data_IF_936518844654
#
_entry.id   IF_936518844654
#
_cell.length_a   1.000
_cell.length_b   1.000
_cell.length_c   1.000
_cell.angle_alpha   90.00
_cell.angle_beta   90.00
_cell.angle_gamma   90.00
#
_symmetry.space_group_name_H-M   'P 1'
#
loop_
_entity.id
_entity.type
_entity.pdbx_description
1 polymer ?
#
# COMPACT_ATOMS: atom_id res chain seq x y z
N UNK A 1 53.77 26.88 -45.57
CA UNK A 1 54.39 27.66 -45.29
C UNK A 1 53.56 27.89 -44.13
N UNK A 2 54.13 27.83 -42.76
CA UNK A 2 53.71 28.18 -41.34
C UNK A 2 53.58 29.92 -41.37
N UNK A 3 52.61 30.23 -40.60
CA UNK A 3 52.18 31.52 -40.18
C UNK A 3 51.92 30.74 -38.60
N UNK A 4 52.95 31.08 -37.57
CA UNK A 4 52.62 31.16 -36.23
C UNK A 4 51.88 32.88 -36.13
N UNK A 5 50.97 32.82 -35.20
CA UNK A 5 50.38 34.01 -34.19
C UNK A 5 50.64 33.80 -32.93
N UNK A 6 51.82 35.16 -32.61
CA UNK A 6 51.79 34.70 -31.07
C UNK A 6 50.66 35.71 -30.45
N UNK A 7 50.10 35.16 -29.84
CA UNK A 7 48.97 35.97 -28.75
C UNK A 7 49.39 36.49 -27.27
N UNK A 8 49.87 37.88 -27.34
CA UNK A 8 50.33 38.08 -26.05
C UNK A 8 49.32 38.41 -25.02
N UNK A 9 49.87 37.68 -23.75
CA UNK A 9 49.07 37.91 -22.82
C UNK A 9 49.26 39.40 -21.43
N UNK A 10 47.99 39.58 -21.38
CA UNK A 10 48.00 41.06 -20.37
C UNK A 10 47.70 40.78 -19.37
N UNK A 11 47.94 40.95 -18.30
CA UNK A 11 47.25 40.82 -16.91
C UNK A 11 46.89 42.30 -16.09
N UNK A 12 45.49 41.82 -15.53
CA UNK A 12 45.05 42.93 -15.03
C UNK A 12 45.63 42.61 -13.31
N UNK A 13 45.66 44.15 -13.25
CA UNK A 13 45.93 44.93 -11.76
C UNK A 13 44.89 44.25 -10.85
N UNK A 14 45.67 43.75 -9.85
CA UNK A 14 44.68 43.79 -8.47
C UNK A 14 44.52 45.12 -7.66
N UNK A 15 43.18 45.47 -7.73
CA UNK A 15 42.66 45.93 -6.82
C UNK A 15 42.18 45.73 -5.31
N UNK A 16 42.71 45.59 -4.11
CA UNK A 16 42.10 45.12 -2.93
C UNK A 16 41.33 46.29 -2.49
N UNK A 17 39.87 45.88 -2.26
CA UNK A 17 38.88 46.38 -1.64
C UNK A 17 38.93 45.51 -0.03
N UNK A 18 38.93 46.06 0.57
CA UNK A 18 38.53 46.23 2.52
C UNK A 18 37.15 45.54 2.45
N UNK A 19 36.49 44.58 2.96
CA UNK A 19 35.34 44.47 3.26
C UNK A 19 35.26 44.31 4.96
N UNK A 20 34.45 45.89 5.09
CA UNK A 20 33.87 45.96 6.46
C UNK A 20 32.90 44.46 6.96
N UNK A 21 33.64 43.95 7.97
CA UNK A 21 32.86 43.08 8.74
C UNK A 21 31.94 43.34 9.42
N UNK A 22 30.63 43.10 9.14
CA UNK A 22 29.35 44.07 9.63
C UNK A 22 29.14 42.60 10.41
N UNK A 23 29.31 42.28 11.57
CA UNK A 23 28.59 40.95 13.12
C UNK A 23 27.27 41.36 12.97
N UNK A 24 26.82 40.28 11.84
CA UNK A 24 25.19 39.84 12.47
C UNK A 24 24.88 38.94 13.69
N UNK A 25 24.07 39.52 14.56
CA UNK A 25 23.99 38.96 15.09
C UNK A 25 22.87 38.06 14.81
N UNK A 26 22.82 36.66 15.05
CA UNK A 26 21.95 35.39 14.25
C UNK A 26 20.76 35.43 16.20
N UNK A 27 19.61 36.00 16.46
CA UNK A 27 18.69 35.30 17.07
C UNK A 27 18.57 34.07 17.44
N UNK A 28 19.02 33.36 18.45
CA UNK A 28 18.86 31.98 18.45
C UNK A 28 17.12 31.37 18.26
N UNK A 29 17.06 30.91 17.28
CA UNK A 29 15.99 30.16 16.86
C UNK A 29 15.58 29.11 17.98
N UNK A 30 14.70 29.46 18.86
CA UNK A 30 14.08 28.80 20.01
C UNK A 30 13.46 26.83 19.06
N UNK A 31 14.33 26.07 19.35
CA UNK A 31 13.97 25.19 18.92
C UNK A 31 12.64 24.43 19.23
N UNK A 32 11.46 24.51 18.60
CA UNK A 32 9.78 24.03 18.59
C UNK A 32 10.51 22.66 19.02
N UNK A 33 9.95 22.22 20.41
CA UNK A 33 9.91 20.87 20.61
C UNK A 33 9.20 20.13 19.60
N UNK A 34 9.05 18.52 19.10
CA UNK A 34 8.31 18.41 18.24
C UNK A 34 6.94 17.87 19.11
N UNK A 35 6.01 18.29 18.08
CA UNK A 35 4.78 17.92 18.79
C UNK A 35 4.61 16.31 18.67
N UNK A 36 4.33 16.40 19.81
CA UNK A 36 3.99 14.47 20.31
C UNK A 36 2.45 14.58 19.19
N UNK A 37 3.44 13.35 18.37
CA UNK A 37 2.02 12.38 17.56
C UNK A 37 0.57 11.99 18.28
N UNK A 38 0.14 12.86 18.21
CA UNK A 38 -1.13 11.90 18.98
C UNK A 38 -1.10 11.04 18.42
N UNK A 39 -1.41 9.50 19.26
CA UNK A 39 -1.37 8.54 18.83
C UNK A 39 -2.87 8.34 18.64
N UNK A 40 -3.55 7.97 17.03
CA UNK A 40 -5.06 8.31 16.91
C UNK A 40 -4.81 7.16 17.35
N UNK A 41 -5.89 6.77 18.56
CA UNK A 41 -6.17 5.59 19.00
C UNK A 41 -7.73 5.26 17.77
N UNK A 42 -7.33 4.38 16.68
CA UNK A 42 -8.53 3.86 15.97
C UNK A 42 -9.44 3.46 16.90
N UNK A 43 -10.48 4.12 17.39
CA UNK A 43 -11.71 3.41 18.40
C UNK A 43 -12.08 2.41 17.20
N UNK A 44 -12.18 1.17 17.21
CA UNK A 44 -12.63 0.16 16.55
C UNK A 44 -14.05 1.33 16.20
N UNK A 45 -14.96 1.81 15.21
CA UNK A 45 -15.72 2.22 14.75
C UNK A 45 -16.15 0.66 14.63
N UNK A 46 -16.77 -0.48 14.95
CA UNK A 46 -17.45 -1.19 14.15
C UNK A 46 -18.30 -0.40 13.16
N UNK A 47 -17.67 -0.91 11.79
CA UNK A 47 -18.89 -0.42 10.88
C UNK A 47 -19.94 -1.49 10.79
N UNK A 48 -21.29 -1.13 10.84
CA UNK A 48 -22.68 -1.71 10.95
C UNK A 48 -22.60 -3.01 10.13
N UNK A 49 -21.31 -3.56 9.98
CA UNK A 49 -21.61 -4.49 8.63
C UNK A 49 -20.69 -6.26 9.85
N UNK A 50 -20.39 -5.92 10.79
CA UNK A 50 -19.39 -6.87 11.18
C UNK A 50 -17.69 -7.04 10.75
N UNK A 51 -16.94 -7.77 10.85
CA UNK A 51 -15.67 -7.66 10.59
C UNK A 51 -14.22 -6.65 11.18
N UNK A 52 -13.10 -6.83 10.99
CA UNK A 52 -12.88 -6.15 11.68
C UNK A 52 -12.24 -4.43 10.87
N UNK A 53 -12.00 -3.76 12.14
CA UNK A 53 -11.48 -2.65 11.22
C UNK A 53 -10.51 -2.79 9.77
N UNK A 54 -9.43 -3.47 10.28
CA UNK A 54 -8.47 -3.67 9.06
C UNK A 54 -9.03 -4.48 7.64
N UNK A 55 -10.22 -5.33 7.86
CA UNK A 55 -10.65 -6.19 6.59
C UNK A 55 -11.54 -4.92 6.63
N UNK A 56 -12.72 -4.27 6.56
CA UNK A 56 -13.29 -3.63 6.40
C UNK A 56 -12.46 -2.24 5.37
N UNK A 57 -11.37 -2.13 6.21
CA UNK A 57 -11.02 -0.61 5.26
C UNK A 57 -10.32 -1.07 4.26
N UNK A 58 -9.56 -2.23 4.12
CA UNK A 58 -8.88 -3.17 3.23
C UNK A 58 -10.41 -3.30 1.48
N UNK A 59 -11.03 -3.91 2.21
CA UNK A 59 -12.35 -3.91 1.31
C UNK A 59 -12.73 -2.71 0.75
N UNK A 60 -12.84 -1.81 1.61
CA UNK A 60 -13.36 -0.24 0.84
C UNK A 60 -12.29 0.28 -0.07
N UNK A 61 -11.03 -0.22 0.33
CA UNK A 61 -9.97 0.80 -0.56
C UNK A 61 -10.27 -0.32 -2.09
N UNK A 62 -10.19 -1.69 -1.99
CA UNK A 62 -10.09 -2.68 -3.43
C UNK A 62 -11.55 -2.11 -4.06
N UNK A 63 -12.67 -2.11 -3.60
CA UNK A 63 -13.59 -1.41 -4.00
C UNK A 63 -13.67 -0.26 -4.93
N UNK A 64 -13.02 0.69 -4.12
CA UNK A 64 -12.55 2.11 -4.66
C UNK A 64 -11.32 2.48 -5.81
N UNK A 65 -10.55 1.55 -5.57
CA UNK A 65 -9.06 1.64 -6.49
C UNK A 65 -9.42 0.81 -7.33
N UNK A 66 -9.68 -0.79 -7.35
CA UNK A 66 -9.11 -1.93 -8.00
C UNK A 66 -10.18 -1.97 -8.93
N UNK A 67 -11.79 -2.13 -8.30
CA UNK A 67 -12.32 -2.33 -9.17
C UNK A 67 -12.52 -2.37 -10.79
N UNK A 68 -12.04 -3.01 -11.54
CA UNK A 68 -12.40 -3.03 -13.09
C UNK A 68 -11.02 -3.58 -13.40
N UNK A 69 -10.37 -3.50 -12.85
CA UNK A 69 -8.46 -3.30 -13.02
C UNK A 69 -8.28 -5.35 -13.86
N UNK A 70 -7.69 -5.36 -14.63
CA UNK A 70 -7.45 -6.58 -14.99
C UNK A 70 -6.53 -7.62 -14.17
N UNK A 71 -6.93 -8.56 -14.49
CA UNK A 71 -6.26 -9.69 -13.58
C UNK A 71 -4.54 -9.83 -14.26
N UNK A 72 -3.35 -10.13 -13.46
CA UNK A 72 -2.20 -10.52 -14.25
C UNK A 72 -1.48 -11.08 -13.12
N UNK A 73 -1.14 -12.16 -13.14
CA UNK A 73 -0.34 -12.89 -12.32
C UNK A 73 1.25 -11.88 -11.91
N UNK A 74 1.59 -11.78 -10.49
CA UNK A 74 2.46 -10.81 -10.11
C UNK A 74 1.87 -9.39 -9.86
N UNK A 75 0.97 -9.11 -10.39
CA UNK A 75 0.53 -7.86 -10.18
C UNK A 75 0.00 -7.63 -9.49
N UNK A 76 0.23 -5.97 -9.08
CA UNK A 76 0.00 -5.29 -7.66
C UNK A 76 -0.79 -3.91 -8.29
N UNK A 77 -1.28 -3.29 -9.38
CA UNK A 77 -1.52 -2.42 -9.57
C UNK A 77 -2.62 -2.40 -10.64
N UNK A 78 -3.30 -1.44 -11.00
CA UNK A 78 -4.49 -0.99 -11.96
C UNK A 78 -3.48 -1.03 -13.32
N UNK A 79 -2.54 -0.49 -13.35
CA UNK A 79 -1.63 -0.08 -14.47
C UNK A 79 -1.13 -1.79 -15.29
N UNK A 80 -0.75 -2.65 -14.63
CA UNK A 80 -0.14 -4.07 -14.52
C UNK A 80 -0.93 -5.15 -14.55
N UNK A 81 -2.00 -4.65 -14.25
CA UNK A 81 -3.15 -5.63 -13.38
C UNK A 81 -2.31 -5.98 -11.93
N UNK A 82 -3.52 -6.61 -11.24
CA UNK A 82 -3.43 -7.70 -10.12
C UNK A 82 -3.72 -8.92 -9.84
N UNK A 83 -2.83 -9.40 -9.11
CA UNK A 83 -3.07 -10.96 -8.47
C UNK A 83 -3.86 -10.93 -7.93
N UNK A 84 -4.29 -12.12 -7.16
CA UNK A 84 -5.12 -12.29 -5.90
C UNK A 84 -4.23 -11.92 -4.65
N UNK A 85 -3.09 -12.17 -4.27
CA UNK A 85 -2.37 -11.81 -3.11
C UNK A 85 -1.96 -10.48 -3.38
N UNK A 86 -1.87 -10.16 -4.63
CA UNK A 86 -1.10 -8.70 -5.15
C UNK A 86 -2.42 -7.29 -4.47
N UNK A 87 -3.69 -7.90 -4.67
CA UNK A 87 -4.50 -7.12 -4.65
C UNK A 87 -4.89 -6.96 -2.97
N UNK A 88 -4.87 -8.09 -2.32
CA UNK A 88 -5.15 -8.51 -0.71
C UNK A 88 -3.55 -7.08 -0.24
N UNK A 89 -2.52 -7.75 -0.71
CA UNK A 89 -1.17 -6.80 -0.29
C UNK A 89 -1.33 -5.44 -0.41
N UNK A 90 -2.52 -5.03 -1.49
CA UNK A 90 -2.28 -3.54 -1.61
C UNK A 90 -3.64 -3.19 -0.85
N UNK A 91 -4.19 -3.97 -0.95
CA UNK A 91 -5.70 -3.47 -0.01
C UNK A 91 -5.53 -3.11 1.67
N UNK A 92 -5.07 -4.17 2.21
CA UNK A 92 -4.29 -3.99 3.39
C UNK A 92 -3.38 -2.67 3.82
N UNK A 93 -2.66 -2.33 2.79
CA UNK A 93 -1.22 -1.86 2.91
C UNK A 93 -1.90 -0.52 2.99
N UNK A 94 -2.85 0.01 1.80
CA UNK A 94 -3.26 1.31 1.44
C UNK A 94 -4.98 1.64 2.62
N UNK A 95 -5.12 0.69 2.47
CA UNK A 95 -6.89 1.08 3.58
C UNK A 95 -6.28 0.85 5.05
N UNK A 96 -5.32 -0.22 5.97
CA UNK A 96 -5.40 -0.44 6.98
C UNK A 96 -4.03 -0.35 7.45
N UNK A 97 -3.00 0.12 6.56
CA UNK A 97 -1.26 0.45 6.88
C UNK A 97 -1.08 -1.25 7.17
N UNK A 98 -1.29 -2.22 7.08
CA UNK A 98 -0.56 -3.75 7.23
C UNK A 98 -0.46 -4.17 6.11
N UNK A 99 1.09 -4.40 5.91
CA UNK A 99 1.28 -4.82 4.67
C UNK A 99 1.50 -6.30 4.97
N UNK A 100 0.68 -6.75 4.23
CA UNK A 100 0.61 -8.50 3.80
C UNK A 100 2.27 -9.05 3.10
N UNK A 101 2.45 -10.14 2.80
CA UNK A 101 3.12 -10.78 1.79
C UNK A 101 2.29 -11.33 0.50
N UNK A 102 3.27 -10.79 -0.91
CA UNK A 102 2.73 -10.85 -1.56
C UNK A 102 3.12 -12.24 -2.11
N UNK A 103 1.94 -12.62 -1.41
CA UNK A 103 2.17 -14.74 -1.77
C UNK A 103 1.02 -15.15 -0.67
N UNK A 104 0.20 -15.95 -1.50
CA UNK A 104 -0.48 -16.35 -0.44
C UNK A 104 0.11 -17.07 0.48
N UNK A 105 1.29 -18.45 0.13
CA UNK A 105 1.66 -18.89 0.89
C UNK A 105 1.95 -18.30 1.97
N UNK A 106 2.76 -16.98 1.79
CA UNK A 106 3.38 -16.31 2.96
C UNK A 106 2.65 -15.38 3.71
N UNK A 107 1.37 -15.40 3.06
CA UNK A 107 0.32 -14.42 4.03
C UNK A 107 -0.24 -15.27 5.27
N UNK A 108 0.03 -17.05 4.51
CA UNK A 108 -0.82 -17.51 5.53
C UNK A 108 0.13 -18.00 7.03
N UNK A 109 1.18 -17.86 6.80
CA UNK A 109 2.59 -17.84 7.74
C UNK A 109 2.25 -16.51 8.44
N UNK A 110 1.50 -15.34 7.92
CA UNK A 110 2.19 -13.74 8.46
C UNK A 110 1.43 -13.69 10.23
N UNK A 111 1.93 -12.95 11.13
CA UNK A 111 1.12 -13.01 12.37
C UNK A 111 -0.17 -11.87 12.35
N UNK A 112 -0.32 -11.24 11.10
CA UNK A 112 -1.48 -10.50 11.92
C UNK A 112 -2.49 -11.69 10.85
N UNK A 113 -2.43 -12.49 10.32
CA UNK A 113 -3.45 -13.54 9.61
C UNK A 113 -3.97 -14.69 11.09
N UNK A 114 -5.12 -14.72 11.74
CA UNK A 114 -5.73 -15.42 12.63
C UNK A 114 -7.17 -16.13 12.13
N UNK A 115 -6.56 -17.02 12.19
CA UNK A 115 -7.52 -18.21 11.83
C UNK A 115 -9.20 -18.32 12.20
N UNK A 116 -10.37 -18.26 11.77
CA UNK A 116 -12.04 -18.24 11.96
C UNK A 116 -12.36 -19.29 11.16
N UNK A 117 -13.65 -20.10 12.04
CA UNK A 117 -14.50 -20.74 11.26
C UNK A 117 -14.98 -19.83 10.04
N UNK A 118 -15.02 -20.97 8.73
CA UNK A 118 -15.92 -19.91 7.91
C UNK A 118 -17.12 -19.39 8.55
N UNK A 119 -18.04 -20.58 9.39
CA UNK A 119 -19.12 -20.23 9.17
C UNK A 119 -18.99 -18.79 10.40
N UNK A 120 -17.88 -17.98 10.69
CA UNK A 120 -17.64 -16.89 11.44
C UNK A 120 -17.33 -16.00 10.51
N UNK A 121 -16.76 -15.93 9.29
CA UNK A 121 -16.36 -14.97 8.35
C UNK A 121 -17.25 -14.12 8.02
N UNK A 122 -16.57 -12.52 8.40
CA UNK A 122 -17.22 -11.50 8.32
C UNK A 122 -16.77 -10.48 7.06
N UNK A 123 -17.49 -9.32 6.55
CA UNK A 123 -16.60 -8.60 5.64
C UNK A 123 -15.47 -8.21 6.12
N UNK A 124 -14.72 -7.96 5.29
CA UNK A 124 -13.30 -7.69 5.19
C UNK A 124 -12.30 -9.53 5.73
N UNK A 125 -13.06 -10.09 6.02
CA UNK A 125 -11.93 -11.23 6.50
C UNK A 125 -11.28 -11.88 4.98
N UNK A 126 -10.20 -12.76 4.76
CA UNK A 126 -9.28 -12.89 3.86
C UNK A 126 -10.20 -14.72 3.67
N UNK A 127 -10.40 -14.90 2.74
CA UNK A 127 -11.08 -16.31 2.19
C UNK A 127 -10.00 -16.92 1.37
N UNK A 128 -9.49 -18.08 1.89
CA UNK A 128 -8.15 -18.60 1.16
C UNK A 128 -9.00 -19.70 0.28
N UNK A 129 -8.71 -20.12 -0.54
CA UNK A 129 -8.94 -21.31 -1.92
C UNK A 129 -8.15 -22.11 -1.74
N UNK A 130 -7.53 -23.51 -0.84
CA UNK A 130 -6.11 -23.55 -0.66
C UNK A 130 -5.30 -22.68 -0.14
N UNK A 131 -3.98 -23.23 -0.42
CA UNK A 131 -2.73 -22.36 -0.69
C UNK A 131 -2.53 -21.53 -1.59
N UNK A 132 -3.25 -21.82 -2.67
CA UNK A 132 -2.97 -20.54 -4.20
C UNK A 132 -3.69 -19.78 -4.24
N UNK A 133 -5.07 -19.58 -4.11
CA UNK A 133 -5.84 -17.90 -4.35
C UNK A 133 -6.30 -17.80 -2.63
N UNK A 134 -6.64 -16.59 -2.78
CA UNK A 134 -7.12 -15.48 -1.85
C UNK A 134 -7.85 -14.34 -1.82
N UNK A 135 -9.05 -14.01 -1.55
CA UNK A 135 -10.32 -13.54 -1.74
C UNK A 135 -10.72 -12.84 -0.35
N UNK A 136 -11.29 -10.96 -1.18
CA UNK A 136 -11.66 -10.35 0.55
C UNK A 136 -13.02 -10.78 0.63
N UNK A 137 -13.55 -11.58 1.60
CA UNK A 137 -15.22 -11.61 1.43
C UNK A 137 -15.87 -10.48 1.83
N UNK A 138 -17.48 -10.61 1.49
CA UNK A 138 -17.81 -9.35 1.07
C UNK A 138 -19.18 -9.55 2.25
N UNK A 139 -20.61 -8.67 2.69
CA UNK A 139 -21.70 -8.69 3.43
C UNK A 139 -22.18 -9.85 2.62
N UNK A 140 -22.46 -9.83 1.45
CA UNK A 140 -23.16 -10.88 0.90
C UNK A 140 -23.11 -12.14 1.04
N UNK A 141 -24.39 -12.97 0.89
CA UNK A 141 -23.50 -14.74 1.47
C UNK A 141 -23.08 -15.45 -0.12
N UNK A 142 -22.15 -15.88 0.18
CA UNK A 142 -21.22 -16.58 -1.28
C UNK A 142 -20.47 -15.65 -2.21
N UNK A 143 -20.23 -14.44 -1.80
CA UNK A 143 -19.64 -13.62 -2.67
C UNK A 143 -18.20 -13.07 -1.68
N UNK A 144 -17.06 -12.95 -2.60
CA UNK A 144 -16.05 -12.48 -2.28
C UNK A 144 -15.60 -11.19 -3.23
N UNK A 145 -14.62 -10.38 -3.13
CA UNK A 145 -14.17 -9.25 -4.01
C UNK A 145 -12.64 -9.72 -3.98
N UNK A 146 -12.41 -9.67 -5.29
CA UNK A 146 -10.68 -10.23 -5.83
C UNK A 146 -10.41 -10.11 -7.05
N UNK A 147 -9.26 -10.39 -7.40
CA UNK A 147 -8.73 -10.65 -8.53
C UNK A 147 -8.66 -11.98 -9.09
N UNK A 148 -9.30 -12.37 -9.19
CA UNK A 148 -9.73 -13.78 -9.72
C UNK A 148 -9.19 -14.81 -10.45
N UNK A 149 -8.75 -14.51 -11.92
CA UNK A 149 -8.35 -15.55 -12.49
C UNK A 149 -8.25 -14.52 -14.10
N UNK A 150 -6.90 -14.87 -15.19
CA UNK A 150 -6.95 -14.28 -16.43
C UNK A 150 -8.27 -14.71 -17.06
N UNK A 151 -8.15 -13.16 -18.01
CA UNK A 151 -9.24 -12.98 -18.54
C UNK A 151 -10.44 -12.31 -17.76
N UNK A 152 -10.35 -11.97 -16.30
CA UNK A 152 -11.42 -11.53 -15.98
C UNK A 152 -10.85 -9.93 -15.02
N UNK A 153 -11.33 -9.56 -14.50
CA UNK A 153 -11.43 -8.06 -14.10
C UNK A 153 -11.64 -8.10 -12.76
N UNK A 154 -10.66 -7.26 -11.77
CA UNK A 154 -11.24 -7.38 -10.26
C UNK A 154 -12.74 -6.90 -9.75
N UNK A 155 -13.29 -7.96 -9.34
CA UNK A 155 -14.48 -7.83 -8.67
C UNK A 155 -15.20 -8.58 -8.21
N UNK A 156 -16.63 -8.53 -7.66
CA UNK A 156 -17.36 -9.07 -7.47
C UNK A 156 -17.46 -10.76 -7.65
N UNK A 157 -17.67 -11.91 -7.03
CA UNK A 157 -17.18 -13.00 -7.21
C UNK A 157 -18.55 -13.86 -6.21
N UNK A 158 -18.73 -14.36 -6.91
CA UNK A 158 -20.21 -15.82 -6.10
C UNK A 158 -19.66 -17.22 -6.44
N UNK A 159 -19.10 -17.13 -5.23
CA UNK A 159 -18.54 -19.10 -5.52
C UNK A 159 -19.93 -19.83 -5.24
N UNK A 160 -19.73 -20.92 -5.29
CA UNK A 160 -20.79 -22.22 -5.88
C UNK A 160 -19.69 -23.64 -5.19
N UNK A 161 -20.48 -24.43 -5.13
CA UNK A 161 -20.04 -25.82 -4.56
C UNK A 161 -18.87 -26.20 -5.16
N UNK A 162 -18.58 -26.01 -6.49
CA UNK A 162 -17.18 -26.73 -7.36
C UNK A 162 -15.93 -25.67 -6.84
N UNK A 163 -16.14 -24.19 -6.20
CA UNK A 163 -15.38 -23.18 -6.28
C UNK A 163 -15.70 -22.54 -4.59
N UNK A 164 -14.83 -23.30 -3.73
CA UNK A 164 -15.68 -22.15 -2.16
C UNK A 164 -14.33 -22.29 -1.61
N UNK A 165 -14.39 -21.30 -0.89
CA UNK A 165 -12.94 -20.91 0.70
C UNK A 165 -12.84 -22.53 1.20
N UNK A 166 -11.31 -22.87 1.68
CA UNK A 166 -11.37 -23.57 2.38
C UNK A 166 -11.24 -23.70 3.51
N UNK A 167 -10.82 -22.14 3.99
CA UNK A 167 -10.34 -21.29 5.00
C UNK A 167 -10.69 -19.86 5.16
N UNK A 168 -10.70 -19.44 6.61
CA UNK A 168 -10.88 -18.05 6.56
C UNK A 168 -9.86 -17.61 7.32
N UNK A 169 -9.42 -16.31 7.50
CA UNK A 169 -8.44 -15.48 8.14
C UNK A 169 -9.29 -14.25 8.60
N UNK A 170 -9.01 -13.75 9.69
CA UNK A 170 -9.39 -12.18 9.79
C UNK A 170 -7.88 -11.98 10.36
N UNK A 171 -7.81 -9.93 10.06
CA UNK A 171 -6.68 -9.69 10.04
C UNK A 171 -6.62 -8.33 10.76
N UNK A 172 -5.86 -8.34 12.18
CA UNK A 172 -5.74 -7.22 13.19
C UNK A 172 -4.29 -7.29 13.48
#
# INVERSE_FOLDING_TARGET
MLSMAVATMRRPLFVAAAALVAALVVPAAAAAAPAAQASVSHSAATSGYGGSWAGNAALNWAEQHAAGCWYSYGGSSCSQGYDCSGLVMEAFGHGAGIWLPHSTYAMLADPHLHWIPLSQAQRGDLMFYGSGHVEIDTVWYHQTFGAHDWGQRVGWITWGPWWHPTAAYRVW
#
